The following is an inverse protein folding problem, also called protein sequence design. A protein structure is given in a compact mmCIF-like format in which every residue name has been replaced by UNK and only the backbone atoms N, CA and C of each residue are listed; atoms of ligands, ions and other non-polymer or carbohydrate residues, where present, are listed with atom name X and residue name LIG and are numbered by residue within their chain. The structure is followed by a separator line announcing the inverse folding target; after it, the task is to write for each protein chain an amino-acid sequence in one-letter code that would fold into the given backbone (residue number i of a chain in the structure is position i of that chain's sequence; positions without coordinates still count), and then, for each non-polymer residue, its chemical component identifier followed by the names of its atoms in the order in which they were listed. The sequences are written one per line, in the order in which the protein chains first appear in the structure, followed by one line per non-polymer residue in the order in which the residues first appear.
data_IF_657168888199
#
_entry.id   IF_657168888199
#
_cell.length_a   1.000
_cell.length_b   1.000
_cell.length_c   1.000
_cell.angle_alpha   90.00
_cell.angle_beta   90.00
_cell.angle_gamma   90.00
#
_symmetry.space_group_name_H-M   'P 1'
#
loop_
_entity.id
_entity.type
_entity.pdbx_description
1 polymer ?
#
# COMPACT_ATOMS: atom_id res chain seq x y z
N UNK A 1 4.07 -4.51 7.76
CA UNK A 1 3.66 -3.42 8.74
C UNK A 1 4.25 -3.72 9.46
N UNK A 2 4.75 -2.50 10.28
CA UNK A 2 5.63 -2.64 11.29
C UNK A 2 4.50 -1.61 12.94
N UNK A 3 3.99 -2.54 13.29
CA UNK A 3 2.89 -1.64 14.26
C UNK A 3 3.22 -1.35 15.41
N UNK A 4 4.84 -0.99 15.93
CA UNK A 4 4.82 -0.40 17.49
C UNK A 4 5.62 1.22 16.54
N UNK A 5 6.39 1.08 15.04
CA UNK A 5 6.38 2.35 14.47
C UNK A 5 5.29 2.95 13.34
N UNK A 6 4.31 2.48 13.35
CA UNK A 6 2.88 2.55 12.42
C UNK A 6 3.77 2.92 11.19
N UNK A 7 4.65 1.72 10.86
CA UNK A 7 5.41 1.87 9.42
C UNK A 7 5.06 0.99 8.36
N UNK A 8 5.41 0.95 7.57
CA UNK A 8 5.67 0.15 6.39
C UNK A 8 6.67 0.15 5.53
N UNK A 9 7.44 -1.37 5.49
CA UNK A 9 8.52 -1.57 4.46
C UNK A 9 7.86 -1.98 3.27
N UNK A 10 9.37 -0.93 2.16
CA UNK A 10 9.03 -1.48 0.82
C UNK A 10 9.88 -2.32 0.44
N UNK A 11 9.81 -3.03 -0.60
CA UNK A 11 10.77 -4.25 -1.06
C UNK A 11 11.98 -4.10 -1.09
N UNK A 12 12.26 -2.60 -1.24
CA UNK A 12 14.02 -2.66 -1.12
C UNK A 12 14.44 -2.14 -0.03
N UNK A 13 13.42 -2.63 1.52
CA UNK A 13 13.93 -2.42 2.64
C UNK A 13 13.82 -0.82 3.15
N UNK A 14 13.26 0.18 2.61
CA UNK A 14 13.13 1.24 3.17
C UNK A 14 11.89 1.65 3.64
N UNK A 15 11.28 2.38 4.72
CA UNK A 15 10.20 2.91 5.62
C UNK A 15 9.45 3.89 4.83
N UNK A 16 7.98 3.54 5.10
CA UNK A 16 7.24 4.34 4.49
C UNK A 16 6.11 4.87 5.86
N UNK A 17 6.14 6.32 5.92
CA UNK A 17 5.67 6.99 7.24
C UNK A 17 4.78 7.33 6.67
N UNK A 18 3.66 7.21 7.59
CA UNK A 18 2.81 7.98 7.72
C UNK A 18 2.43 9.70 7.47
N UNK A 19 1.57 9.60 6.71
CA UNK A 19 1.63 11.55 6.46
C UNK A 19 0.18 11.93 7.15
N UNK A 20 0.59 13.12 8.03
CA UNK A 20 0.18 13.40 8.93
C UNK A 20 -1.27 13.59 8.62
N UNK A 21 -1.49 14.33 7.49
CA UNK A 21 -2.66 14.89 6.83
C UNK A 21 -3.63 13.27 6.45
N UNK A 22 -4.42 12.80 7.39
CA UNK A 22 -5.25 11.54 7.24
C UNK A 22 -6.45 12.21 7.04
N UNK A 23 -6.95 12.92 5.83
CA UNK A 23 -8.36 12.91 5.33
C UNK A 23 -9.21 12.04 5.12
N UNK A 24 -10.80 12.56 4.99
CA UNK A 24 -12.20 11.70 4.94
C UNK A 24 -11.78 11.93 3.67
N UNK A 25 -12.41 10.89 2.73
CA UNK A 25 -12.78 10.47 1.47
C UNK A 25 -13.70 9.67 1.05
N UNK A 26 -14.83 9.66 0.99
CA UNK A 26 -16.23 9.30 0.71
C UNK A 26 -16.53 8.35 2.22
N UNK A 27 -16.82 9.44 2.93
CA UNK A 27 -17.14 8.75 4.92
C UNK A 27 -16.09 8.16 5.28
N UNK A 28 -14.80 7.32 4.33
CA UNK A 28 -14.15 6.79 5.24
C UNK A 28 -12.87 7.31 5.26
N UNK A 29 -12.14 7.19 6.23
CA UNK A 29 -10.78 7.61 6.87
C UNK A 29 -9.83 7.00 5.51
N UNK A 30 -9.10 7.85 4.99
CA UNK A 30 -8.05 7.76 4.14
C UNK A 30 -6.29 7.70 4.68
N UNK A 31 -5.88 6.55 5.25
CA UNK A 31 -4.46 6.69 5.18
C UNK A 31 -3.61 6.43 4.90
N UNK A 32 -2.49 7.25 4.37
CA UNK A 32 -1.23 7.23 3.55
C UNK A 32 -0.07 7.80 4.27
N UNK A 33 0.65 7.00 3.55
CA UNK A 33 2.21 6.56 4.20
C UNK A 33 2.93 6.95 2.86
N UNK A 34 4.01 7.73 3.33
CA UNK A 34 5.33 8.03 1.96
C UNK A 34 6.12 7.59 2.44
N UNK A 35 7.45 7.28 1.47
CA UNK A 35 8.74 7.22 1.34
C UNK A 35 9.10 8.17 1.35
N UNK A 36 10.84 8.70 1.55
CA UNK A 36 11.72 9.47 1.40
C UNK A 36 12.32 9.77 0.03
N UNK A 37 11.63 10.97 -0.49
CA UNK A 37 12.39 11.10 -2.02
C UNK A 37 13.56 10.54 -1.90
N UNK A 38 14.72 10.97 -1.43
CA UNK A 38 15.88 10.06 -1.29
C UNK A 38 15.83 8.88 -1.46
N UNK A 39 15.72 8.03 -1.08
CA UNK A 39 15.41 6.41 -1.25
C UNK A 39 14.62 6.31 -2.23
N UNK A 40 13.23 6.73 -3.27
CA UNK A 40 13.22 6.29 -3.95
C UNK A 40 14.30 7.38 -5.58
N UNK A 41 14.82 8.13 -5.41
CA UNK A 41 15.41 8.76 -6.32
C UNK A 41 16.78 7.91 -7.06
N UNK A 42 17.34 7.14 -6.22
CA UNK A 42 18.36 6.24 -6.97
C UNK A 42 18.06 4.50 -6.78
N UNK A 43 16.67 4.55 -6.47
CA UNK A 43 16.51 3.09 -6.47
C UNK A 43 15.94 2.28 -7.54
N UNK A 44 16.87 0.98 -7.58
CA UNK A 44 16.59 0.49 -9.18
C UNK A 44 15.38 0.09 -9.32
N UNK A 45 14.61 -0.56 -8.41
CA UNK A 45 13.13 -0.28 -8.32
C UNK A 45 12.37 0.31 -8.90
N UNK A 46 12.74 1.65 -9.15
CA UNK A 46 12.08 3.06 -9.51
C UNK A 46 11.12 3.17 -10.96
N UNK A 47 11.27 2.17 -12.13
CA UNK A 47 10.77 2.60 -12.66
C UNK A 47 9.66 1.20 -12.81
N UNK A 48 9.28 0.38 -12.12
CA UNK A 48 8.87 -0.57 -11.93
C UNK A 48 7.73 -0.44 -10.89
N UNK A 49 8.26 0.15 -9.30
CA UNK A 49 7.50 0.87 -8.42
C UNK A 49 6.51 1.50 -8.32
N UNK A 50 7.01 2.95 -9.09
CA UNK A 50 6.14 4.22 -9.11
C UNK A 50 5.26 4.37 -10.42
N UNK A 51 4.18 4.43 -10.22
CA UNK A 51 3.02 4.80 -11.37
C UNK A 51 3.54 5.88 -12.25
N UNK A 52 3.91 6.95 -11.79
CA UNK A 52 4.30 8.12 -12.90
C UNK A 52 5.84 8.09 -13.11
N UNK A 53 6.41 8.56 -14.14
CA UNK A 53 7.82 8.59 -14.52
C UNK A 53 8.45 9.91 -13.38
N UNK A 54 7.42 11.02 -13.57
CA UNK A 54 7.78 12.20 -12.32
C UNK A 54 7.66 11.78 -11.04
N UNK A 55 6.81 10.88 -10.38
CA UNK A 55 6.44 10.75 -8.93
C UNK A 55 7.91 10.41 -8.40
N UNK A 56 8.12 11.57 -7.18
CA UNK A 56 9.10 11.98 -6.10
C UNK A 56 9.55 10.75 -5.71
N UNK A 57 8.08 10.00 -4.86
CA UNK A 57 8.55 9.12 -3.96
C UNK A 57 7.08 8.07 -3.91
N UNK A 58 7.35 6.97 -3.43
CA UNK A 58 6.11 5.93 -3.79
C UNK A 58 5.49 6.70 -2.42
N UNK A 59 4.28 6.21 -2.63
CA UNK A 59 2.66 6.30 -1.57
C UNK A 59 1.86 5.20 -1.54
N UNK A 60 1.84 4.71 -0.23
CA UNK A 60 0.51 3.95 0.07
C UNK A 60 -0.59 4.19 0.69
N UNK A 61 -1.40 4.19 0.16
CA UNK A 61 -2.84 5.08 0.32
C UNK A 61 -3.31 3.28 0.67
N UNK A 62 -4.56 3.65 1.63
CA UNK A 62 -5.55 2.64 1.78
C UNK A 62 -6.72 3.63 2.87
N UNK A 63 -8.03 2.89 2.40
CA UNK A 63 -9.50 3.22 3.44
C UNK A 63 -8.78 2.82 4.93
N UNK A 64 -9.33 3.10 5.70
CA UNK A 64 -9.30 2.77 6.88
C UNK A 64 -10.80 2.42 7.81
N UNK A 65 -11.46 1.86 8.52
CA UNK A 65 -12.67 1.87 8.84
C UNK A 65 -12.56 2.84 10.16
N UNK A 66 -13.65 2.98 10.80
CA UNK A 66 -13.77 3.80 12.21
C UNK A 66 -12.79 3.88 13.84
N UNK A 67 -12.26 2.35 13.15
CA UNK A 67 -11.37 1.77 14.65
C UNK A 67 -9.70 2.43 13.49
N UNK A 68 -9.67 3.12 12.46
CA UNK A 68 -8.18 3.25 11.92
C UNK A 68 -7.71 2.01 11.45
N UNK A 69 -8.51 0.85 11.40
CA UNK A 69 -7.90 -0.29 10.64
C UNK A 69 -8.31 -0.79 9.14
N UNK A 70 -6.92 -0.93 8.60
CA UNK A 70 -6.83 -1.22 6.91
C UNK A 70 -8.17 -1.94 6.58
N UNK A 71 -9.02 -1.54 5.65
CA UNK A 71 -10.29 -2.18 5.31
C UNK A 71 -10.06 -3.38 4.18
N UNK A 72 -8.57 -3.24 3.75
CA UNK A 72 -8.05 -4.03 2.63
C UNK A 72 -7.15 -5.16 2.87
N UNK A 73 -7.31 -5.47 4.30
CA UNK A 73 -5.99 -6.17 4.84
C UNK A 73 -7.38 -7.17 5.24
N UNK A 74 -8.34 -7.85 5.18
CA UNK A 74 -9.25 -8.34 5.15
C UNK A 74 -8.96 -8.96 4.30
N UNK A 75 -9.41 -8.21 2.88
CA UNK A 75 -9.28 -9.04 1.49
C UNK A 75 -8.05 -9.35 1.24
N UNK A 76 -6.83 -8.93 1.41
CA UNK A 76 -5.84 -9.53 1.33
C UNK A 76 -5.79 -11.00 2.10
N UNK A 77 -6.08 -11.08 3.53
CA UNK A 77 -6.09 -12.11 4.27
C UNK A 77 -6.85 -13.45 3.93
N UNK A 78 -7.75 -12.80 2.89
CA UNK A 78 -8.97 -14.22 2.23
C UNK A 78 -8.13 -14.71 0.75
N UNK A 79 -7.38 -13.70 0.23
CA UNK A 79 -6.23 -14.28 -0.90
C UNK A 79 -5.85 -15.20 -0.45
N UNK A 80 -4.68 -14.98 0.69
CA UNK A 80 -3.78 -15.99 1.08
C UNK A 80 -4.25 -17.00 1.76
N UNK A 81 -5.38 -17.35 1.83
CA UNK A 81 -6.10 -18.42 1.89
C UNK A 81 -5.52 -19.50 0.97
N UNK A 82 -5.44 -21.12 0.74
CA UNK A 82 -5.25 -21.72 -0.11
C UNK A 82 -6.01 -22.18 -1.18
N UNK A 83 -7.38 -21.32 -1.16
CA UNK A 83 -8.75 -21.64 -1.75
C UNK A 83 -8.38 -20.03 -2.32
N UNK A 84 -8.50 -18.85 -1.52
CA UNK A 84 -8.23 -17.59 -2.29
C UNK A 84 -6.91 -17.79 -3.14
N UNK A 85 -5.64 -18.24 -3.01
CA UNK A 85 -4.47 -18.72 -3.83
C UNK A 85 -5.03 -19.30 -5.29
N UNK A 86 -6.02 -19.87 -4.71
CA UNK A 86 -6.54 -20.56 -6.50
C UNK A 86 -7.09 -19.82 -6.84
N UNK A 87 -8.22 -19.05 -6.27
CA UNK A 87 -9.42 -18.21 -7.19
C UNK A 87 -9.34 -17.44 -7.52
N UNK A 88 -8.43 -16.33 -6.81
CA UNK A 88 -8.16 -14.74 -7.11
C UNK A 88 -7.18 -14.58 -8.60
N UNK A 89 -6.36 -15.67 -8.94
CA UNK A 89 -5.75 -15.04 -10.41
C UNK A 89 -6.68 -15.61 -11.53
N UNK A 90 -7.90 -16.70 -11.21
CA UNK A 90 -8.51 -16.89 -12.23
C UNK A 90 -9.37 -15.51 -12.48
N UNK A 91 -9.79 -14.88 -11.51
CA UNK A 91 -10.81 -13.62 -10.96
C UNK A 91 -9.97 -12.49 -12.07
N UNK A 92 -8.52 -12.18 -11.67
CA UNK A 92 -7.76 -10.99 -12.61
C UNK A 92 -7.63 -11.30 -13.96
N UNK A 93 -7.81 -12.52 -14.36
CA UNK A 93 -7.19 -13.03 -16.00
C UNK A 93 -8.99 -12.80 -16.48
N UNK A 94 -9.95 -12.96 -16.26
CA UNK A 94 -11.19 -12.34 -16.77
C UNK A 94 -11.43 -10.86 -17.40
N UNK A 95 -10.27 -10.16 -16.32
CA UNK A 95 -10.14 -8.73 -17.17
C UNK A 95 -9.08 -8.62 -18.02
N UNK A 96 -9.08 -9.05 -19.23
CA UNK A 96 -7.64 -8.83 -19.87
C UNK A 96 -8.91 -8.70 -21.34
#
# INVERSE_FOLDING_TARGET
YDGDKDEYMCPNGKRLKPLVKSGRRKGKLLRVYRSRQKDCKHCQLRAKCLRYKDAKCRHLTYYADAKGKNISQAMVQKIETQKGRKIYPKRIGIVE
#
